data_IF_232498069910
#
_entry.id   IF_232498069910
#
_cell.length_a   1.000
_cell.length_b   1.000
_cell.length_c   1.000
_cell.angle_alpha   90.00
_cell.angle_beta   90.00
_cell.angle_gamma   90.00
#
_symmetry.space_group_name_H-M   'P 1'
#
loop_
_entity.id
_entity.type
_entity.pdbx_description
1 polymer ?
#
# COMPACT_ATOMS: atom_id res chain seq x y z
N UNK A 1 6.33 -20.80 29.70
CA UNK A 1 4.77 -20.07 29.82
C UNK A 1 5.60 -18.32 29.26
N UNK A 2 5.62 -17.97 28.11
CA UNK A 2 5.91 -16.60 27.77
C UNK A 2 4.87 -15.15 28.12
N UNK A 3 5.02 -13.80 28.61
CA UNK A 3 3.86 -13.46 29.13
C UNK A 3 3.51 -12.77 27.89
N UNK A 4 1.58 -13.02 27.77
CA UNK A 4 1.03 -12.29 26.96
C UNK A 4 1.36 -10.87 25.83
N UNK A 5 1.92 -10.68 24.98
CA UNK A 5 1.90 -9.21 24.40
C UNK A 5 1.01 -8.68 24.69
N UNK A 6 0.84 -7.64 25.48
CA UNK A 6 -0.66 -6.67 25.87
C UNK A 6 -0.93 -6.06 24.58
N UNK A 7 -2.09 -5.91 23.84
CA UNK A 7 -2.17 -5.66 22.66
C UNK A 7 -2.57 -3.53 23.52
N UNK A 8 -1.90 -2.97 22.45
CA UNK A 8 -1.89 -1.63 22.91
C UNK A 8 -3.51 -1.20 22.52
N UNK A 9 -4.35 -0.18 23.59
CA UNK A 9 -5.30 -0.24 23.27
C UNK A 9 -5.27 1.25 22.27
N UNK A 10 -6.20 1.07 21.31
CA UNK A 10 -6.69 2.12 20.36
C UNK A 10 -6.54 3.64 20.99
N UNK A 11 -6.06 4.61 19.95
CA UNK A 11 -5.96 6.10 20.59
C UNK A 11 -7.52 6.61 20.46
N UNK A 12 -7.62 7.34 21.46
CA UNK A 12 -9.03 7.74 21.87
C UNK A 12 -8.92 9.45 20.62
N UNK A 13 -10.20 9.06 19.96
CA UNK A 13 -10.68 9.70 18.78
C UNK A 13 -10.18 11.26 19.58
N UNK A 14 -9.50 12.07 18.79
CA UNK A 14 -8.83 13.29 18.80
C UNK A 14 -7.51 13.44 19.66
N UNK A 15 -7.27 12.67 20.34
CA UNK A 15 -5.89 12.70 20.56
C UNK A 15 -4.87 12.83 19.96
N UNK A 16 -4.05 13.88 20.16
CA UNK A 16 -2.67 13.83 18.85
C UNK A 16 -2.10 12.57 18.74
N UNK A 17 -1.54 12.38 17.90
CA UNK A 17 -0.53 11.58 17.82
C UNK A 17 0.62 11.75 18.40
N UNK A 18 0.90 10.58 19.15
CA UNK A 18 2.45 10.43 20.22
C UNK A 18 3.40 11.17 19.47
N UNK A 19 4.20 11.82 19.51
CA UNK A 19 5.43 12.08 18.69
C UNK A 19 6.48 11.01 17.71
N UNK A 20 6.16 9.50 18.70
CA UNK A 20 6.15 8.39 18.03
C UNK A 20 5.86 7.96 16.64
N UNK A 21 4.47 7.95 16.95
CA UNK A 21 4.02 7.41 16.08
C UNK A 21 3.97 8.41 14.81
N UNK A 22 4.26 9.41 14.53
CA UNK A 22 4.70 10.25 13.53
C UNK A 22 5.75 9.76 12.77
N UNK A 23 6.62 8.93 13.09
CA UNK A 23 8.25 8.17 12.70
C UNK A 23 7.60 6.92 11.77
N UNK A 24 5.96 6.46 12.26
CA UNK A 24 5.15 5.26 11.39
C UNK A 24 5.60 5.62 9.86
N UNK A 25 5.92 4.76 8.73
CA UNK A 25 5.70 4.91 7.45
C UNK A 25 4.23 5.35 6.91
N UNK A 26 3.36 4.77 8.08
CA UNK A 26 1.84 4.17 7.41
C UNK A 26 1.27 5.69 8.02
N UNK A 27 2.04 6.63 8.40
CA UNK A 27 1.30 8.22 9.33
C UNK A 27 1.39 9.03 8.16
N UNK A 28 1.85 8.82 7.05
CA UNK A 28 2.10 9.73 6.21
C UNK A 28 1.95 10.97 6.58
N UNK A 29 2.44 11.88 7.96
CA UNK A 29 3.16 13.00 8.33
C UNK A 29 4.26 13.80 7.59
N UNK A 30 5.08 13.16 6.97
CA UNK A 30 6.54 13.07 6.88
C UNK A 30 6.79 13.46 5.29
N UNK A 31 6.96 14.47 4.75
CA UNK A 31 7.13 14.42 3.37
C UNK A 31 8.09 12.98 2.66
N UNK A 32 7.73 12.87 1.54
CA UNK A 32 8.71 11.62 1.26
C UNK A 32 9.89 12.79 0.46
N UNK A 33 10.84 12.03 1.22
CA UNK A 33 12.22 13.07 0.55
C UNK A 33 13.06 11.83 -0.65
N UNK A 34 13.89 12.62 -1.09
CA UNK A 34 14.58 11.94 -2.67
C UNK A 34 14.21 10.70 -3.02
N UNK A 35 13.00 10.41 -3.44
CA UNK A 35 12.37 9.68 -4.05
C UNK A 35 10.99 10.04 -5.40
N UNK A 36 10.84 11.24 -5.85
CA UNK A 36 10.17 11.88 -6.33
C UNK A 36 10.79 11.22 -7.87
N UNK A 37 11.87 10.95 -8.39
CA UNK A 37 12.12 10.34 -9.95
C UNK A 37 11.19 8.78 -9.47
N UNK A 38 11.81 7.98 -8.67
CA UNK A 38 11.10 6.51 -8.38
C UNK A 38 9.39 6.42 -8.35
N UNK A 39 9.29 7.41 -7.56
CA UNK A 39 7.73 8.00 -7.71
C UNK A 39 7.03 8.21 -9.00
N UNK A 40 7.44 9.09 -9.82
CA UNK A 40 6.98 9.37 -11.09
C UNK A 40 7.34 8.32 -11.83
N UNK A 41 8.35 7.79 -11.88
CA UNK A 41 8.50 6.30 -12.71
C UNK A 41 7.53 5.15 -12.71
N UNK A 42 7.17 5.00 -11.15
CA UNK A 42 5.79 4.47 -11.20
C UNK A 42 4.68 4.56 -11.15
N UNK A 43 4.45 6.13 -11.12
CA UNK A 43 3.21 6.53 -11.85
C UNK A 43 3.23 6.55 -13.04
N UNK A 44 4.11 6.53 -14.15
CA UNK A 44 4.08 6.77 -15.70
C UNK A 44 4.19 5.14 -16.00
N UNK A 45 4.21 3.74 -15.01
CA UNK A 45 4.31 3.06 -15.23
C UNK A 45 2.71 2.80 -15.24
N UNK A 46 2.33 2.96 -14.04
CA UNK A 46 0.61 2.32 -14.52
C UNK A 46 -0.08 3.46 -15.57
N UNK A 47 0.18 4.38 -16.27
CA UNK A 47 -0.05 4.82 -17.71
C UNK A 47 0.06 3.49 -18.90
N UNK A 48 0.60 2.44 -18.38
CA UNK A 48 1.04 1.32 -19.25
C UNK A 48 -0.25 0.88 -19.61
N UNK A 49 -0.92 0.57 -21.48
CA UNK A 49 -1.68 0.02 -21.84
C UNK A 49 -2.35 -1.53 -22.06
N UNK A 50 -1.49 -2.49 -20.76
CA UNK A 50 -1.29 -3.45 -20.82
C UNK A 50 -2.95 -3.57 -19.29
N UNK A 51 -4.08 -4.88 -19.66
CA UNK A 51 -4.42 -4.57 -18.88
C UNK A 51 -4.49 -5.89 -17.54
N UNK A 52 -3.40 -6.30 -17.66
CA UNK A 52 -2.92 -6.73 -16.03
C UNK A 52 -1.20 -6.54 -16.40
N UNK A 53 -0.52 -5.42 -15.12
CA UNK A 53 0.84 -5.65 -15.24
C UNK A 53 1.28 -6.20 -13.79
N UNK A 54 2.59 -6.04 -13.69
CA UNK A 54 3.17 -6.46 -12.53
C UNK A 54 4.79 -5.79 -12.83
N UNK A 55 4.73 -4.92 -11.15
CA UNK A 55 6.21 -4.20 -11.07
C UNK A 55 6.87 -4.43 -9.85
N UNK A 56 7.80 -4.95 -9.81
CA UNK A 56 8.90 -5.41 -8.78
C UNK A 56 9.61 -4.40 -8.05
N UNK A 57 9.32 -3.77 -6.61
CA UNK A 57 10.31 -2.66 -5.75
C UNK A 57 10.94 -3.98 -4.85
N UNK A 58 12.44 -4.04 -5.23
CA UNK A 58 13.60 -4.08 -5.01
C UNK A 58 14.49 -3.62 -3.99
N UNK A 59 14.82 -3.61 -3.25
CA UNK A 59 16.20 -2.80 -2.45
C UNK A 59 16.45 -3.61 -0.92
N UNK A 60 17.20 -3.07 -0.38
CA UNK A 60 17.00 -3.68 1.46
C UNK A 60 16.34 -3.12 2.00
N UNK A 61 16.63 -3.77 3.37
CA UNK A 61 15.47 -3.54 4.70
C UNK A 61 15.52 -2.11 5.01
N UNK A 62 14.54 -1.69 5.39
CA UNK A 62 14.70 -0.22 5.81
C UNK A 62 14.92 0.90 4.63
N UNK A 63 15.02 0.72 2.98
CA UNK A 63 15.47 1.54 2.31
C UNK A 63 14.16 1.96 1.98
N UNK A 64 12.60 1.73 2.37
CA UNK A 64 11.53 2.72 2.49
C UNK A 64 10.82 2.70 1.36
N UNK A 65 10.98 1.28 1.01
CA UNK A 65 9.88 0.85 -0.14
C UNK A 65 8.65 0.36 0.33
N UNK A 66 8.09 0.11 1.74
CA UNK A 66 6.91 0.15 1.39
C UNK A 66 6.37 1.76 1.98
N UNK A 67 7.10 2.57 2.41
CA UNK A 67 7.25 4.15 1.82
C UNK A 67 6.67 4.89 0.97
N UNK A 68 7.39 4.40 -0.26
CA UNK A 68 7.16 4.33 -1.52
C UNK A 68 5.77 3.78 -1.77
N UNK A 69 5.47 2.85 -1.19
CA UNK A 69 4.46 2.05 -2.27
C UNK A 69 3.09 2.76 -2.06
N UNK A 70 3.01 3.14 -0.44
CA UNK A 70 2.16 3.81 0.48
C UNK A 70 1.78 5.76 -0.11
N UNK A 71 2.90 5.94 -0.52
CA UNK A 71 2.94 7.69 -1.34
C UNK A 71 2.14 6.87 -2.69
N UNK A 72 2.33 6.24 -3.80
CA UNK A 72 1.93 5.90 -4.53
C UNK A 72 0.26 5.66 -4.72
N UNK A 73 -0.13 4.84 -3.78
CA UNK A 73 -1.18 4.47 -3.15
C UNK A 73 -2.34 6.00 -3.19
N UNK A 74 -1.58 6.99 -2.17
CA UNK A 74 -2.28 8.46 -1.92
C UNK A 74 -2.18 8.69 -2.93
N UNK A 75 -1.35 9.23 -4.23
CA UNK A 75 -1.37 9.87 -4.96
C UNK A 75 -2.47 9.74 -6.26
N UNK A 76 -2.55 8.43 -6.28
CA UNK A 76 -3.95 7.49 -7.29
C UNK A 76 -4.48 7.28 -6.92
N UNK A 77 -5.01 7.33 -5.46
CA UNK A 77 -6.91 7.08 -4.58
C UNK A 77 -6.34 7.85 -3.19
N UNK A 78 -6.19 9.02 -3.35
CA UNK A 78 -6.06 10.62 -2.22
C UNK A 78 -7.66 10.21 -1.64
N UNK A 79 -7.90 10.31 -0.29
CA UNK A 79 -8.89 10.12 0.82
C UNK A 79 -10.10 11.05 0.21
N UNK A 80 -9.59 12.16 -0.49
CA UNK A 80 -11.35 12.73 -1.20
C UNK A 80 -11.88 12.35 -2.21
N UNK A 81 -11.40 11.07 -3.02
CA UNK A 81 -11.77 10.39 -4.16
C UNK A 81 -11.38 10.54 -5.47
N UNK A 82 -10.70 12.07 -5.05
CA UNK A 82 -10.43 12.61 -6.61
C UNK A 82 -9.60 11.50 -7.42
N UNK A 83 -8.72 10.52 -7.06
CA UNK A 83 -8.23 9.98 -7.54
C UNK A 83 -8.75 9.06 -8.55
N UNK A 84 -7.82 8.56 -9.78
CA UNK A 84 -8.37 7.67 -11.15
C UNK A 84 -8.36 6.27 -10.87
N UNK A 85 -7.74 5.89 -9.62
CA UNK A 85 -7.63 4.46 -9.41
C UNK A 85 -8.30 3.99 -8.19
N UNK A 86 -8.04 2.82 -7.70
CA UNK A 86 -8.46 2.06 -6.40
C UNK A 86 -7.46 1.40 -5.69
N UNK A 87 -6.79 1.91 -5.12
CA UNK A 87 -5.23 1.57 -4.28
C UNK A 87 -5.48 1.08 -3.00
N UNK A 88 -4.84 -0.71 -3.28
CA UNK A 88 -4.80 -0.95 -1.52
C UNK A 88 -3.76 -1.75 -1.12
N UNK A 89 -3.23 -1.89 -0.46
CA UNK A 89 -2.24 -3.27 0.26
C UNK A 89 -3.17 -4.28 0.35
N UNK A 90 -2.81 -5.49 0.16
CA UNK A 90 -3.29 -6.61 0.29
C UNK A 90 -1.94 -7.87 0.91
N UNK A 91 -2.26 -8.65 1.76
CA UNK A 91 -1.59 -9.46 2.07
C UNK A 91 -1.32 -10.47 1.59
N UNK A 92 0.16 -11.55 1.12
CA UNK A 92 -0.03 -12.30 0.48
C UNK A 92 -0.88 -13.59 0.97
N UNK A 93 -1.27 -13.51 1.89
CA UNK A 93 -2.54 -15.12 2.02
C UNK A 93 -3.55 -14.56 1.50
N UNK A 94 -3.96 -13.42 1.29
CA UNK A 94 -5.22 -13.05 0.29
C UNK A 94 -5.57 -12.95 -1.25
N UNK A 95 -4.35 -12.97 -1.68
CA UNK A 95 -4.04 -13.20 -3.10
C UNK A 95 -4.77 -14.31 -3.09
N UNK A 96 -5.15 -15.37 -3.31
CA UNK A 96 -5.30 -16.74 -3.52
C UNK A 96 -7.07 -16.54 -3.15
N UNK A 97 -7.52 -16.16 -2.51
CA UNK A 97 -8.97 -16.06 -1.64
C UNK A 97 -9.48 -15.43 -3.33
N UNK A 98 -8.94 -14.09 -3.54
CA UNK A 98 -9.21 -12.96 -4.62
C UNK A 98 -9.20 -13.42 -5.96
N UNK A 99 -8.25 -14.43 -5.69
CA UNK A 99 -8.35 -15.11 -7.62
C UNK A 99 -8.88 -16.14 -7.91
N UNK A 100 -9.66 -16.72 -6.34
CA UNK A 100 -10.28 -17.81 -6.68
C UNK A 100 -11.50 -17.32 -6.89
N UNK A 101 -11.92 -15.96 -6.06
CA UNK A 101 -13.66 -15.52 -6.04
C UNK A 101 -13.78 -14.78 -7.28
N UNK A 102 -12.66 -14.15 -8.04
CA UNK A 102 -13.01 -13.59 -9.49
C UNK A 102 -12.89 -14.73 -10.78
N UNK A 103 -12.20 -16.05 -10.31
CA UNK A 103 -12.52 -16.76 -11.39
C UNK A 103 -13.85 -17.61 -11.47
N UNK A 104 -14.59 -17.42 -10.28
CA UNK A 104 -16.08 -17.86 -10.09
C UNK A 104 -16.49 -17.13 -10.17
N UNK A 105 -16.83 -16.06 -10.20
CA UNK A 105 -17.81 -14.63 -10.25
C UNK A 105 -17.75 -13.94 -11.77
N UNK A 106 -18.95 -13.37 -12.13
CA UNK A 106 -18.50 -12.24 -13.03
C UNK A 106 -18.69 -10.80 -12.21
N UNK A 107 -16.92 -10.75 -12.72
CA UNK A 107 -16.49 -8.92 -11.60
C UNK A 107 -16.02 -8.35 -12.78
N UNK A 108 -16.68 -6.54 -12.97
CA UNK A 108 -15.82 -5.99 -13.53
C UNK A 108 -15.39 -4.96 -12.68
N UNK A 109 -14.35 -4.40 -13.05
CA UNK A 109 -13.60 -3.13 -12.17
C UNK A 109 -14.16 -2.12 -12.63
N UNK A 110 -15.21 -1.17 -11.74
CA UNK A 110 -15.33 -0.09 -12.37
C UNK A 110 -14.42 1.08 -12.63
N UNK A 111 -13.18 0.74 -11.73
CA UNK A 111 -12.26 2.07 -11.92
C UNK A 111 -10.58 0.71 -12.10
N UNK A 112 -9.57 1.64 -12.71
CA UNK A 112 -8.09 0.59 -12.83
C UNK A 112 -7.36 0.35 -11.55
N UNK A 113 -7.28 -0.56 -11.17
CA UNK A 113 -7.01 -1.12 -9.68
C UNK A 113 -5.37 -1.42 -9.40
N UNK A 114 -4.94 -0.70 -8.68
CA UNK A 114 -3.63 -1.00 -8.17
C UNK A 114 -3.37 -1.95 -6.54
N UNK A 115 -3.11 -3.26 -6.79
CA UNK A 115 -2.70 -4.04 -5.47
C UNK A 115 -1.27 -4.14 -5.30
N UNK A 116 -0.83 -3.48 -4.06
CA UNK A 116 0.40 -3.90 -3.33
C UNK A 116 0.72 -4.95 -2.59
N UNK A 117 1.21 -6.15 -2.40
CA UNK A 117 1.48 -6.83 -1.92
C UNK A 117 2.97 -6.74 -1.39
N UNK A 118 3.17 -6.35 0.22
CA UNK A 118 4.44 -5.62 0.57
C UNK A 118 4.85 -7.23 1.18
N UNK A 119 6.07 -7.29 1.75
CA UNK A 119 6.69 -8.69 1.89
C UNK A 119 6.65 -10.06 0.93
N UNK A 120 6.43 -9.58 -0.23
CA UNK A 120 6.37 -11.13 -1.11
C UNK A 120 7.38 -12.12 -0.86
N UNK A 121 8.09 -12.26 -0.60
CA UNK A 121 9.67 -12.94 -0.25
C UNK A 121 9.53 -13.70 0.91
N UNK A 122 8.79 -14.02 1.74
CA UNK A 122 8.46 -14.99 2.54
C UNK A 122 7.18 -16.02 2.19
N UNK A 123 7.23 -16.49 1.47
CA UNK A 123 6.15 -17.73 1.20
C UNK A 123 7.10 -19.02 0.72
#
# INVERSE_FOLDING_TARGET
MPPGAGARPPPRPGALPRELDMFAPTAGVLPLLGRAAMLAELRGWLDDPADLSVHALIGEAGSGKTRLALELCRLVDPPDGSGDWLAAFVHPSDLRPIVDTLATRAFTWDRPTLLVVDYAATA
#
